data_IF_733941506293
#
_entry.id   IF_733941506293
#
_cell.length_a   1.000
_cell.length_b   1.000
_cell.length_c   1.000
_cell.angle_alpha   90.00
_cell.angle_beta   90.00
_cell.angle_gamma   90.00
#
_symmetry.space_group_name_H-M   'P 1'
#
loop_
_entity.id
_entity.type
_entity.pdbx_description
1 polymer ?
#
# COMPACT_ATOMS: atom_id res chain seq x y z
N UNK A 1 -28.93 22.30 -38.84
CA UNK A 1 -29.45 22.08 -38.10
C UNK A 1 -29.66 22.33 -36.68
N UNK A 2 -31.05 23.46 -36.07
CA UNK A 2 -30.62 23.82 -35.16
C UNK A 2 -30.75 22.61 -33.71
N UNK A 3 -29.34 23.52 -32.21
CA UNK A 3 -29.24 22.89 -31.12
C UNK A 3 -30.06 23.40 -30.56
N UNK A 4 -31.34 22.65 -30.34
CA UNK A 4 -32.67 23.11 -28.88
C UNK A 4 -31.95 22.98 -27.56
N UNK A 5 -32.12 24.29 -27.51
CA UNK A 5 -31.67 24.55 -26.36
C UNK A 5 -32.54 23.44 -25.30
N UNK A 6 -31.86 22.42 -24.70
CA UNK A 6 -32.61 21.58 -23.71
C UNK A 6 -32.31 22.84 -22.29
N UNK A 7 -33.68 22.70 -21.65
CA UNK A 7 -33.70 23.36 -20.49
C UNK A 7 -33.42 22.84 -19.94
N UNK A 8 -32.35 23.99 -18.66
CA UNK A 8 -31.27 23.77 -17.94
C UNK A 8 -32.51 22.87 -16.77
N UNK A 9 -33.62 22.95 -16.64
CA UNK A 9 -34.81 21.92 -15.88
C UNK A 9 -34.81 20.38 -15.78
N UNK A 10 -34.86 20.45 -17.27
CA UNK A 10 -35.16 19.02 -18.28
C UNK A 10 -33.97 18.15 -17.79
N UNK A 11 -32.84 18.91 -18.42
CA UNK A 11 -30.88 17.78 -17.75
C UNK A 11 -31.23 18.26 -16.42
N UNK A 12 -31.41 18.89 -15.64
CA UNK A 12 -31.31 18.39 -14.00
C UNK A 12 -32.46 17.83 -13.44
N UNK A 13 -33.64 17.52 -14.17
CA UNK A 13 -34.93 16.92 -13.80
C UNK A 13 -34.18 15.05 -14.43
N UNK A 14 -33.46 15.07 -15.39
CA UNK A 14 -33.22 14.11 -16.27
C UNK A 14 -31.98 13.14 -15.26
N UNK A 15 -31.29 13.89 -14.52
CA UNK A 15 -29.90 13.27 -13.52
C UNK A 15 -30.83 13.37 -12.17
N UNK A 16 -32.27 13.60 -12.01
CA UNK A 16 -32.19 13.60 -10.15
C UNK A 16 -33.24 12.73 -10.29
N UNK A 17 -34.49 12.29 -11.56
CA UNK A 17 -35.27 11.36 -11.73
C UNK A 17 -34.64 10.10 -10.54
N UNK A 18 -34.01 9.82 -11.66
CA UNK A 18 -33.17 8.18 -11.63
C UNK A 18 -32.58 7.82 -10.11
N UNK A 19 -32.07 9.21 -9.53
CA UNK A 19 -31.39 9.21 -8.08
C UNK A 19 -32.58 8.98 -7.17
N UNK A 20 -33.82 9.15 -7.31
CA UNK A 20 -35.21 9.39 -6.55
C UNK A 20 -35.64 8.29 -6.45
N UNK A 21 -35.76 7.68 -7.83
CA UNK A 21 -36.05 6.47 -8.31
C UNK A 21 -35.65 4.94 -7.55
N UNK A 22 -34.08 5.37 -7.65
CA UNK A 22 -33.30 4.10 -7.30
C UNK A 22 -33.42 4.79 -5.36
N UNK A 23 -33.63 5.25 -4.72
CA UNK A 23 -33.47 5.64 -3.39
C UNK A 23 -34.68 5.16 -3.39
N UNK A 24 -36.11 5.73 -3.89
CA UNK A 24 -37.70 4.92 -3.05
C UNK A 24 -37.68 3.66 -3.46
N UNK A 25 -36.18 2.70 -4.67
CA UNK A 25 -36.56 1.07 -4.52
C UNK A 25 -36.14 0.82 -3.31
N UNK A 26 -34.62 1.31 -2.98
CA UNK A 26 -34.04 1.28 -1.66
C UNK A 26 -34.96 1.29 -0.16
N UNK A 27 -35.39 2.41 -0.46
CA UNK A 27 -36.20 2.09 0.76
C UNK A 27 -37.23 1.49 0.96
N UNK A 28 -38.48 0.91 -0.46
CA UNK A 28 -39.24 0.13 -0.32
C UNK A 28 -37.87 -1.39 -0.38
N UNK A 29 -37.18 -1.84 -0.70
CA UNK A 29 -36.33 -2.96 -0.45
C UNK A 29 -36.07 -3.33 0.86
N UNK A 30 -35.49 -2.20 2.40
CA UNK A 30 -35.36 -2.15 3.35
C UNK A 30 -36.68 -1.93 4.33
N UNK A 31 -38.19 -1.78 3.28
CA UNK A 31 -39.06 -1.29 4.32
C UNK A 31 -40.41 -2.61 3.63
N UNK A 32 -41.26 -1.94 3.16
CA UNK A 32 -42.28 -3.37 2.86
C UNK A 32 -41.97 -3.89 2.10
N UNK A 33 -40.84 -4.16 1.02
CA UNK A 33 -40.17 -5.32 0.18
C UNK A 33 -38.86 -5.75 1.08
N UNK A 34 -38.89 -6.01 2.00
CA UNK A 34 -37.77 -7.10 2.83
C UNK A 34 -37.32 -8.41 2.82
N UNK A 35 -39.34 -8.85 2.46
CA UNK A 35 -39.27 -9.97 2.69
C UNK A 35 -38.63 -10.44 0.97
N UNK A 36 -38.76 -9.54 0.06
CA UNK A 36 -37.81 -9.69 -0.69
C UNK A 36 -35.97 -10.07 -0.55
N UNK A 37 -35.70 -9.94 0.36
CA UNK A 37 -34.27 -9.80 0.38
C UNK A 37 -33.95 -11.11 1.70
N UNK A 38 -35.05 -11.89 2.12
CA UNK A 38 -34.85 -12.68 3.13
C UNK A 38 -34.60 -14.39 1.94
N UNK A 39 -33.34 -14.26 2.64
CA UNK A 39 -32.63 -15.22 1.11
C UNK A 39 -31.94 -16.33 2.68
N UNK A 40 -31.99 -16.13 3.90
CA UNK A 40 -31.11 -17.03 4.70
C UNK A 40 -30.89 -16.18 6.17
N UNK A 41 -31.01 -17.17 7.61
CA UNK A 41 -29.65 -16.61 8.45
C UNK A 41 -28.56 -15.91 8.40
N UNK A 42 -28.64 -14.83 8.13
CA UNK A 42 -27.27 -14.38 8.46
C UNK A 42 -25.96 -14.96 9.34
N UNK A 43 -24.87 -14.98 9.05
CA UNK A 43 -23.70 -15.44 10.06
C UNK A 43 -23.22 -14.57 10.80
N UNK A 44 -22.92 -15.11 12.01
CA UNK A 44 -22.01 -13.43 12.83
C UNK A 44 -20.60 -13.61 12.02
N UNK A 45 -19.82 -12.79 12.15
CA UNK A 45 -18.43 -12.34 11.39
C UNK A 45 -18.07 -11.28 12.45
N UNK A 46 -16.31 -11.77 12.76
CA UNK A 46 -15.76 -11.12 13.54
C UNK A 46 -14.27 -11.16 13.10
N UNK A 47 -13.35 -9.97 13.06
CA UNK A 47 -12.58 -9.77 12.90
C UNK A 47 -11.48 -9.68 13.89
N UNK A 48 -10.58 -10.52 14.22
CA UNK A 48 -9.40 -9.97 15.57
C UNK A 48 -8.28 -8.68 14.66
N UNK A 49 -8.54 -7.77 14.96
CA UNK A 49 -7.57 -7.23 14.46
C UNK A 49 -6.15 -6.85 14.73
N UNK A 50 -6.25 -6.97 16.12
CA UNK A 50 -5.25 -6.56 16.52
C UNK A 50 -4.75 -7.84 18.04
N UNK A 51 -3.71 -8.52 18.11
CA UNK A 51 -2.82 -9.61 18.78
C UNK A 51 -1.96 -8.95 19.94
N UNK A 52 -1.58 -8.55 21.18
CA UNK A 52 -0.87 -8.21 21.93
C UNK A 52 -0.10 -8.34 23.13
N UNK A 53 0.49 -8.89 23.14
CA UNK A 53 1.53 -9.61 24.11
C UNK A 53 1.91 -9.22 25.13
N UNK A 54 1.10 -8.55 26.57
CA UNK A 54 1.40 -7.62 27.80
C UNK A 54 1.89 -8.71 28.66
N UNK A 55 2.55 -8.03 30.15
CA UNK A 55 2.91 -8.99 30.79
C UNK A 55 2.03 -9.47 31.34
N UNK A 56 2.14 -11.23 31.94
CA UNK A 56 1.03 -12.08 32.07
C UNK A 56 -0.50 -11.83 31.31
N UNK A 57 -0.69 -11.41 30.07
CA UNK A 57 -1.95 -11.48 29.63
C UNK A 57 -2.01 -10.91 28.06
N UNK A 58 -2.64 -11.47 27.26
CA UNK A 58 -2.50 -11.54 25.95
C UNK A 58 -3.96 -10.22 25.59
N UNK A 59 -3.57 -9.37 24.70
CA UNK A 59 -4.71 -8.26 24.59
C UNK A 59 -5.23 -8.41 23.04
N UNK A 60 -6.46 -8.95 23.13
CA UNK A 60 -6.82 -9.15 21.50
C UNK A 60 -8.24 -7.71 20.93
N UNK A 61 -8.07 -7.21 20.48
CA UNK A 61 -8.81 -5.91 19.79
C UNK A 61 -9.57 -6.89 18.26
N UNK A 62 -11.12 -6.56 18.74
CA UNK A 62 -11.96 -7.60 17.82
C UNK A 62 -13.22 -6.40 17.42
N UNK A 63 -13.40 -6.96 16.02
CA UNK A 63 -14.88 -6.02 15.49
C UNK A 63 -15.32 -6.74 15.03
N UNK A 64 -17.00 -6.89 15.19
CA UNK A 64 -18.05 -7.10 14.32
C UNK A 64 -18.09 -6.82 13.01
N UNK A 65 -17.46 -7.42 12.09
CA UNK A 65 -17.80 -7.21 10.56
C UNK A 65 -19.44 -7.92 10.32
N UNK A 66 -19.96 -8.87 10.99
CA UNK A 66 -21.25 -9.23 10.49
C UNK A 66 -22.15 -8.30 10.37
N UNK A 67 -23.28 -8.69 9.72
CA UNK A 67 -24.34 -8.09 9.40
C UNK A 67 -25.29 -8.23 10.90
N UNK A 68 -25.07 -8.95 11.59
CA UNK A 68 -25.62 -9.16 12.86
C UNK A 68 -24.97 -8.50 14.54
N UNK A 69 -25.92 -8.17 15.27
CA UNK A 69 -25.51 -7.80 16.64
C UNK A 69 -24.53 -9.70 17.26
N UNK A 70 -24.02 -9.66 18.19
CA UNK A 70 -23.42 -10.88 18.76
C UNK A 70 -22.64 -10.34 19.58
N UNK A 71 -22.14 -11.44 20.97
CA UNK A 71 -21.43 -11.31 22.15
C UNK A 71 -20.18 -12.39 21.83
N UNK A 72 -19.18 -11.98 21.94
CA UNK A 72 -18.22 -12.92 22.70
C UNK A 72 -18.19 -13.73 23.63
N UNK A 73 -18.56 -14.75 23.85
CA UNK A 73 -18.46 -16.36 24.74
C UNK A 73 -17.62 -16.71 25.61
N UNK A 74 -16.66 -17.36 24.82
CA UNK A 74 -15.20 -17.47 25.18
C UNK A 74 -14.18 -17.15 24.38
N UNK A 75 -12.74 -17.06 25.08
CA UNK A 75 -11.59 -16.94 24.33
C UNK A 75 -10.94 -18.48 25.08
N UNK A 76 -9.91 -18.56 23.75
CA UNK A 76 -8.94 -19.47 23.93
C UNK A 76 -7.90 -19.36 23.24
N UNK A 77 -6.82 -19.89 23.66
CA UNK A 77 -5.13 -19.94 23.43
C UNK A 77 -5.19 -21.39 23.30
N UNK A 78 -4.41 -21.99 21.84
CA UNK A 78 -4.17 -22.88 21.91
C UNK A 78 -5.05 -23.91 21.88
N UNK A 79 -6.33 -23.92 21.88
CA UNK A 79 -7.08 -24.74 22.09
C UNK A 79 -8.04 -24.85 23.46
N UNK A 80 -7.29 -23.98 24.41
CA UNK A 80 -7.32 -24.00 25.69
C UNK A 80 -8.18 -23.05 26.19
N UNK A 81 -9.75 -23.56 27.09
CA UNK A 81 -10.16 -22.21 27.26
C UNK A 81 -9.97 -21.14 28.17
N UNK A 82 -10.00 -19.62 28.31
CA UNK A 82 -9.38 -19.14 29.69
C UNK A 82 -10.47 -17.94 29.73
N UNK A 83 -10.64 -18.04 31.01
CA UNK A 83 -10.96 -16.87 31.60
C UNK A 83 -11.31 -15.09 30.77
N UNK A 84 -11.37 -14.87 30.00
CA UNK A 84 -11.31 -13.58 29.25
C UNK A 84 -12.07 -12.36 30.08
N UNK A 85 -11.45 -10.91 30.54
CA UNK A 85 -12.48 -9.77 30.69
C UNK A 85 -12.47 -9.02 29.26
N UNK A 86 -13.88 -8.25 28.63
CA UNK A 86 -14.23 -8.08 27.37
C UNK A 86 -14.46 -6.77 27.73
N UNK A 87 -13.76 -5.48 27.21
CA UNK A 87 -14.05 -4.19 27.46
C UNK A 87 -14.69 -3.42 26.21
N UNK A 88 -15.63 -2.54 26.26
CA UNK A 88 -16.64 -2.11 27.55
C UNK A 88 -17.70 -3.06 28.03
N UNK A 89 -18.07 -3.90 26.81
CA UNK A 89 -18.81 -4.98 27.40
C UNK A 89 -18.61 -6.24 26.30
N UNK A 90 -19.48 -7.52 26.26
CA UNK A 90 -18.92 -8.62 25.86
C UNK A 90 -19.90 -8.46 24.14
N UNK A 91 -20.89 -7.63 24.38
CA UNK A 91 -21.92 -7.41 23.31
C UNK A 91 -21.24 -6.58 22.48
N UNK A 92 -21.74 -6.43 20.94
CA UNK A 92 -20.65 -5.73 19.91
C UNK A 92 -22.30 -5.67 18.77
N UNK A 93 -22.56 -4.80 18.67
CA UNK A 93 -23.21 -4.28 17.39
C UNK A 93 -22.14 -4.17 16.35
N UNK A 94 -22.55 -4.41 15.00
CA UNK A 94 -22.29 -3.87 13.44
C UNK A 94 -20.70 -2.86 13.47
N UNK A 95 -19.77 -3.22 13.13
CA UNK A 95 -18.84 -2.38 13.16
C UNK A 95 -18.27 -2.09 14.50
N UNK A 96 -18.87 -2.13 15.87
CA UNK A 96 -18.42 -2.23 17.13
C UNK A 96 -17.15 -3.06 17.45
N UNK A 97 -16.25 -2.25 18.39
CA UNK A 97 -15.22 -3.37 18.64
C UNK A 97 -14.82 -3.24 20.14
N UNK A 98 -14.41 -4.29 20.47
CA UNK A 98 -13.80 -4.57 22.25
C UNK A 98 -12.77 -4.90 22.24
N UNK A 99 -12.15 -5.13 22.93
CA UNK A 99 -11.32 -5.60 23.99
C UNK A 99 -10.78 -6.79 24.79
N UNK A 100 -10.46 -7.74 24.40
CA UNK A 100 -10.60 -9.28 24.72
C UNK A 100 -9.54 -9.40 25.40
N UNK A 101 -9.01 -9.45 26.76
CA UNK A 101 -8.07 -9.49 28.14
C UNK A 101 -7.76 -11.02 28.52
N UNK A 102 -7.23 -11.60 27.92
CA UNK A 102 -6.76 -12.92 28.53
C UNK A 102 -5.75 -13.48 29.41
N UNK A 103 -5.88 -13.46 30.17
CA UNK A 103 -4.97 -13.67 31.57
C UNK A 103 -4.04 -15.14 31.19
N UNK A 104 -2.77 -14.82 30.82
CA UNK A 104 -2.09 -15.92 30.45
C UNK A 104 -0.47 -15.39 30.24
N UNK A 105 0.45 -16.30 30.05
CA UNK A 105 2.08 -16.44 30.49
C UNK A 105 2.15 -16.65 29.54
N UNK A 106 2.67 -16.21 28.61
CA UNK A 106 3.51 -16.16 26.93
C UNK A 106 4.95 -16.08 27.06
N UNK A 107 5.58 -16.91 26.05
CA UNK A 107 6.95 -16.32 26.13
C UNK A 107 7.22 -15.69 24.99
N UNK A 108 8.13 -15.14 24.54
CA UNK A 108 8.60 -14.83 23.30
C UNK A 108 9.34 -15.67 22.37
N UNK A 109 8.97 -15.43 21.17
CA UNK A 109 9.08 -16.33 19.43
C UNK A 109 8.55 -17.37 19.82
N UNK A 110 7.61 -17.88 20.73
CA UNK A 110 6.45 -19.07 20.64
C UNK A 110 5.68 -18.94 20.39
N UNK A 111 4.83 -19.51 18.95
CA UNK A 111 3.52 -19.55 18.25
C UNK A 111 2.49 -19.79 19.18
N UNK A 112 1.77 -18.82 18.59
CA UNK A 112 -0.20 -19.10 19.81
C UNK A 112 -1.10 -19.35 18.31
N UNK A 113 -2.03 -19.79 18.75
CA UNK A 113 -3.57 -19.55 17.84
C UNK A 113 -4.57 -19.33 18.80
N UNK A 114 -4.91 -17.83 18.95
CA UNK A 114 -5.72 -17.36 19.49
C UNK A 114 -7.08 -17.44 19.50
N UNK A 115 -8.05 -17.96 19.80
CA UNK A 115 -9.73 -17.84 19.42
C UNK A 115 -10.27 -17.58 20.22
N UNK A 116 -11.67 -16.89 19.58
CA UNK A 116 -12.79 -15.71 20.43
C UNK A 116 -14.09 -17.03 19.63
N UNK A 117 -14.48 -17.80 20.43
CA UNK A 117 -15.89 -18.32 20.39
C UNK A 117 -17.26 -17.53 20.77
N UNK A 118 -18.09 -17.27 19.56
CA UNK A 118 -19.26 -15.81 19.57
C UNK A 118 -20.60 -16.71 20.80
N UNK A 119 -21.52 -16.41 21.01
CA UNK A 119 -23.28 -16.83 21.39
C UNK A 119 -23.80 -17.73 21.10
N UNK A 120 -23.14 -17.96 19.63
CA UNK A 120 -23.92 -19.26 19.13
C UNK A 120 -23.08 -20.48 18.61
N UNK A 121 -21.83 -20.50 19.24
CA UNK A 121 -20.70 -20.91 18.73
C UNK A 121 -19.72 -21.31 17.93
N UNK A 122 -20.12 -20.13 16.85
CA UNK A 122 -18.80 -20.18 15.67
C UNK A 122 -17.65 -19.68 16.50
N UNK A 123 -16.74 -20.68 16.32
CA UNK A 123 -15.05 -19.97 16.58
C UNK A 123 -14.53 -19.07 15.88
N UNK A 124 -13.63 -18.02 15.51
CA UNK A 124 -13.01 -17.45 14.80
C UNK A 124 -11.54 -17.39 15.73
N UNK A 125 -10.58 -17.59 14.75
CA UNK A 125 -9.27 -17.62 15.65
C UNK A 125 -7.84 -16.82 14.47
N UNK A 126 -6.99 -16.69 15.17
CA UNK A 126 -5.93 -16.05 14.58
C UNK A 126 -4.81 -16.65 15.13
N UNK A 127 -3.80 -17.09 14.03
CA UNK A 127 -2.29 -17.35 14.75
C UNK A 127 -1.03 -16.50 14.34
N UNK A 128 -0.43 -16.39 15.67
CA UNK A 128 1.03 -15.74 15.37
C UNK A 128 2.14 -16.58 15.46
N UNK A 129 2.82 -16.68 14.34
CA UNK A 129 3.74 -17.22 14.50
C UNK A 129 5.10 -17.17 15.58
N UNK A 130 5.41 -15.99 15.87
CA UNK A 130 6.37 -15.56 17.25
C UNK A 130 6.03 -14.35 17.94
N UNK A 131 4.94 -14.82 19.36
CA UNK A 131 4.90 -13.81 20.17
C UNK A 131 5.92 -12.71 20.37
N UNK A 132 5.92 -11.38 20.53
CA UNK A 132 6.51 -10.44 20.52
C UNK A 132 6.04 -9.40 21.83
N UNK A 133 6.85 -8.92 22.26
CA UNK A 133 6.25 -8.18 23.38
C UNK A 133 5.23 -6.83 22.68
N UNK A 134 4.51 -6.50 23.01
CA UNK A 134 3.78 -5.00 22.54
C UNK A 134 4.83 -3.99 22.39
N UNK A 135 4.64 -3.15 21.56
CA UNK A 135 5.55 -2.08 21.65
C UNK A 135 5.16 -0.73 21.90
N UNK A 136 5.27 -0.01 22.82
CA UNK A 136 5.75 1.12 23.42
C UNK A 136 6.64 2.10 22.67
N UNK A 137 5.88 3.26 22.31
CA UNK A 137 6.55 4.11 21.38
C UNK A 137 7.47 4.76 22.65
N UNK A 138 8.64 4.75 21.71
CA UNK A 138 9.88 5.40 22.77
C UNK A 138 10.62 6.08 21.49
N UNK A 139 11.76 6.85 22.25
CA UNK A 139 12.63 7.92 21.28
C UNK A 139 13.64 6.59 20.61
N UNK A 140 13.90 5.83 21.10
CA UNK A 140 14.72 4.61 20.92
C UNK A 140 14.74 3.81 19.55
N UNK A 141 12.97 3.20 19.87
CA UNK A 141 12.36 3.08 19.22
C UNK A 141 12.17 3.30 17.36
N UNK A 142 11.84 4.86 17.94
CA UNK A 142 11.57 5.65 17.10
C UNK A 142 13.30 5.92 16.19
N UNK A 143 14.03 5.95 16.67
CA UNK A 143 15.22 5.69 15.89
C UNK A 143 15.50 5.06 15.32
N UNK A 144 15.41 3.92 15.72
CA UNK A 144 15.24 2.65 15.28
C UNK A 144 15.05 2.28 13.98
N UNK A 145 13.37 2.79 14.02
CA UNK A 145 13.15 3.18 12.27
C UNK A 145 13.31 3.83 11.68
N UNK A 146 14.23 4.81 12.21
CA UNK A 146 14.75 5.65 10.83
C UNK A 146 15.84 5.57 10.74
N UNK A 147 17.10 4.94 11.34
CA UNK A 147 17.96 4.24 10.92
C UNK A 147 17.76 2.88 9.81
N UNK A 148 16.68 2.24 10.26
CA UNK A 148 16.09 1.17 9.38
C UNK A 148 15.59 1.97 7.89
N UNK A 149 14.99 2.92 7.93
CA UNK A 149 14.32 3.58 6.77
C UNK A 149 15.44 4.36 6.05
N UNK A 150 16.41 4.70 6.92
CA UNK A 150 17.65 5.48 6.04
C UNK A 150 18.50 4.19 4.89
N UNK A 151 18.48 2.71 5.71
CA UNK A 151 19.11 1.77 5.21
C UNK A 151 18.47 1.56 4.03
N UNK A 152 17.30 1.34 4.45
CA UNK A 152 16.61 0.73 2.97
C UNK A 152 16.13 1.48 2.08
N UNK A 153 15.80 2.96 2.33
CA UNK A 153 15.07 4.15 1.59
C UNK A 153 16.45 4.98 1.09
N UNK A 154 16.90 5.58 1.78
CA UNK A 154 18.05 7.16 1.34
C UNK A 154 19.29 6.26 0.59
N UNK A 155 20.22 5.51 1.35
CA UNK A 155 21.04 5.11 0.98
C UNK A 155 21.17 4.16 0.10
N UNK A 156 20.35 3.02 -0.20
CA UNK A 156 20.31 2.30 -1.65
C UNK A 156 19.81 3.81 -3.12
N UNK A 157 18.99 4.35 -2.77
CA UNK A 157 18.35 5.15 -3.60
C UNK A 157 19.87 6.26 -4.11
N UNK A 158 21.01 6.23 -3.17
CA UNK A 158 21.56 7.43 -3.26
C UNK A 158 22.68 6.76 -3.98
N UNK A 159 23.23 5.20 -4.06
CA UNK A 159 23.92 4.27 -4.36
C UNK A 159 23.71 4.18 -6.02
N UNK A 160 21.90 3.88 -5.82
CA UNK A 160 21.30 4.09 -7.14
C UNK A 160 21.72 5.34 -8.32
N UNK A 161 22.03 6.66 -7.61
CA UNK A 161 22.35 7.56 -8.18
C UNK A 161 23.98 7.99 -9.13
N UNK A 162 24.71 7.12 -8.41
CA UNK A 162 25.88 6.95 -9.09
C UNK A 162 26.01 6.20 -10.52
N UNK A 163 24.68 5.82 -10.79
CA UNK A 163 24.77 5.35 -11.97
C UNK A 163 25.00 6.60 -13.32
N UNK A 164 24.47 8.24 -12.40
CA UNK A 164 24.59 9.18 -13.29
C UNK A 164 25.64 9.27 -13.99
N UNK A 165 26.36 9.26 -14.30
CA UNK A 165 28.18 9.94 -14.93
C UNK A 165 28.07 8.59 -15.77
N UNK A 166 28.06 7.10 -15.49
CA UNK A 166 27.76 6.14 -16.37
C UNK A 166 26.46 6.36 -17.99
N UNK A 167 25.65 6.83 -17.49
CA UNK A 167 24.44 6.74 -18.07
C UNK A 167 24.39 8.17 -18.84
N UNK A 168 25.35 9.52 -18.45
CA UNK A 168 25.61 10.48 -19.01
C UNK A 168 26.23 10.69 -20.26
N UNK A 169 27.36 9.43 -20.32
CA UNK A 169 28.40 9.21 -21.31
C UNK A 169 27.64 8.27 -22.33
N UNK A 170 26.77 7.80 -22.62
CA UNK A 170 26.32 7.24 -22.84
C UNK A 170 25.57 7.33 -24.61
N UNK A 171 25.84 6.25 -25.82
CA UNK A 171 25.07 6.63 -27.20
C UNK A 171 23.63 6.68 -26.49
N UNK A 172 22.83 7.65 -27.66
CA UNK A 172 21.39 7.93 -27.50
C UNK A 172 20.31 6.41 -27.69
N UNK A 173 20.96 4.84 -28.04
CA UNK A 173 20.33 3.91 -28.46
C UNK A 173 20.17 3.31 -26.62
N UNK A 174 21.72 3.57 -26.25
CA UNK A 174 22.06 2.95 -25.19
C UNK A 174 21.26 3.45 -23.86
N UNK A 175 21.15 5.34 -23.86
CA UNK A 175 20.41 6.00 -23.20
C UNK A 175 19.13 5.64 -22.77
N UNK A 176 18.74 5.01 -24.45
CA UNK A 176 17.30 4.82 -24.50
C UNK A 176 16.32 3.46 -23.97
N UNK A 177 17.57 2.74 -24.19
CA UNK A 177 17.58 1.40 -23.52
C UNK A 177 17.62 1.52 -21.50
N UNK A 178 18.39 2.40 -21.39
CA UNK A 178 18.47 2.22 -19.79
C UNK A 178 16.68 3.47 -18.85
N UNK A 179 16.18 3.87 -20.40
CA UNK A 179 15.82 4.55 -19.66
C UNK A 179 14.05 3.85 -19.73
N UNK A 180 14.01 2.59 -20.88
CA UNK A 180 13.14 1.67 -20.92
C UNK A 180 13.67 0.97 -19.77
N UNK A 181 14.64 0.05 -19.37
CA UNK A 181 14.62 -0.78 -18.23
C UNK A 181 14.57 -0.20 -16.84
N UNK A 182 14.48 1.23 -16.69
CA UNK A 182 13.56 1.50 -15.54
C UNK A 182 12.08 1.80 -15.65
N UNK A 183 11.73 2.31 -16.74
CA UNK A 183 10.17 1.47 -16.68
C UNK A 183 9.77 -0.28 -16.48
N UNK A 184 10.34 -0.85 -17.14
CA UNK A 184 10.35 -2.24 -16.96
C UNK A 184 10.54 -2.58 -15.00
N UNK A 185 11.91 -1.83 -14.46
CA UNK A 185 11.82 -1.73 -13.04
C UNK A 185 10.57 -1.83 -12.68
N UNK A 186 9.83 -0.30 -12.83
CA UNK A 186 8.92 0.41 -12.13
C UNK A 186 7.57 -0.33 -12.73
N UNK A 187 7.41 -1.08 -13.76
CA UNK A 187 5.69 -1.96 -13.67
C UNK A 187 6.24 -3.25 -12.74
N UNK A 188 7.23 -3.62 -13.14
CA UNK A 188 7.14 -4.88 -12.13
C UNK A 188 6.86 -4.33 -10.23
N UNK A 189 7.20 -3.21 -10.20
CA UNK A 189 6.89 -3.05 -8.79
C UNK A 189 5.73 -2.25 -8.07
N UNK A 190 5.00 -1.67 -9.73
CA UNK A 190 4.24 -1.46 -9.64
C UNK A 190 2.73 -2.40 -9.21
N UNK A 191 2.82 -3.57 -10.05
CA UNK A 191 2.44 -5.14 -10.05
C UNK A 191 2.60 -5.85 -8.37
N UNK A 192 3.57 -5.87 -7.75
CA UNK A 192 4.37 -6.13 -6.66
C UNK A 192 3.79 -5.45 -5.50
N UNK A 193 3.52 -3.85 -5.19
CA UNK A 193 2.52 -3.70 -4.61
C UNK A 193 1.03 -3.62 -4.51
N UNK A 194 0.40 -4.13 -5.71
CA UNK A 194 -1.00 -4.10 -5.65
C UNK A 194 -1.31 -5.73 -5.28
N UNK A 195 -0.07 -6.92 -5.39
CA UNK A 195 -0.30 -8.20 -5.22
C UNK A 195 -0.14 -8.36 -3.38
N UNK A 196 0.92 -7.39 -2.66
CA UNK A 196 1.17 -7.54 -1.36
C UNK A 196 -0.18 -7.03 -0.79
N UNK A 197 -0.79 -6.14 -1.50
CA UNK A 197 -2.23 -5.30 -0.74
C UNK A 197 -3.37 -6.35 -0.75
N UNK A 198 -3.19 -7.00 -2.30
CA UNK A 198 -4.16 -8.16 -2.03
C UNK A 198 -3.47 -9.67 -1.25
N UNK A 199 -2.57 -9.80 -0.62
CA UNK A 199 -2.27 -10.45 0.19
C UNK A 199 -2.81 -9.72 1.99
N UNK A 200 -2.44 -8.69 2.23
CA UNK A 200 -2.90 -8.01 3.55
C UNK A 200 -4.53 -7.95 3.59
N UNK A 201 -5.09 -8.12 2.41
CA UNK A 201 -6.55 -7.98 2.33
C UNK A 201 -7.58 -9.05 2.36
N UNK A 202 -6.66 -10.56 2.20
CA UNK A 202 -7.10 -11.40 2.13
C UNK A 202 -7.06 -12.30 3.75
N UNK A 203 -5.82 -11.79 4.16
CA UNK A 203 -5.60 -12.38 5.04
C UNK A 203 -5.69 -11.64 6.91
N UNK A 204 -5.82 -10.46 6.47
CA UNK A 204 -5.66 -9.01 7.73
C UNK A 204 -7.28 -8.53 7.45
N UNK A 205 -7.87 -7.70 6.71
CA UNK A 205 -9.00 -7.33 6.32
C UNK A 205 -10.50 -8.51 6.29
N UNK A 206 -11.12 -7.62 6.77
CA UNK A 206 -12.42 -8.58 6.39
C UNK A 206 -13.37 -8.19 5.23
N UNK A 207 -13.61 -9.18 4.51
CA UNK A 207 -14.24 -9.05 3.54
C UNK A 207 -15.37 -7.65 3.34
N UNK A 208 -16.15 -7.61 4.73
CA UNK A 208 -17.15 -6.45 4.75
C UNK A 208 -16.66 -4.63 4.16
N UNK A 209 -15.23 -4.84 4.16
CA UNK A 209 -14.44 -3.58 3.62
C UNK A 209 -14.18 -3.65 1.87
N UNK A 210 -14.08 -4.54 1.32
CA UNK A 210 -14.19 -5.41 0.04
C UNK A 210 -12.14 -4.81 -0.26
N UNK A 211 -11.51 -5.16 0.35
CA UNK A 211 -10.05 -4.27 0.14
C UNK A 211 -9.63 -4.68 -1.28
N UNK A 212 -10.13 -5.58 -2.08
CA UNK A 212 -9.76 -5.45 -3.30
C UNK A 212 -10.17 -4.40 -4.61
N UNK A 213 -11.34 -4.40 -4.13
CA UNK A 213 -12.10 -2.73 -4.43
C UNK A 213 -11.45 -1.45 -4.17
N UNK A 214 -11.36 -1.91 -2.99
CA UNK A 214 -10.77 -0.39 -2.31
C UNK A 214 -8.77 -0.41 -3.07
N UNK A 215 -8.66 -1.29 -3.16
CA UNK A 215 -7.16 -1.69 -3.68
C UNK A 215 -6.87 -0.53 -5.34
N UNK A 216 -7.94 -1.21 -6.31
CA UNK A 216 -8.46 -0.87 -7.67
C UNK A 216 -8.70 0.87 -7.56
N UNK A 217 -9.56 1.24 -6.54
CA UNK A 217 -10.12 2.15 -6.66
C UNK A 217 -9.14 3.52 -6.14
N UNK A 218 -8.00 2.88 -5.19
CA UNK A 218 -6.86 3.75 -4.68
C UNK A 218 -5.92 4.07 -5.81
N UNK A 219 -5.51 3.03 -6.26
CA UNK A 219 -4.47 2.81 -7.59
C UNK A 219 -4.64 3.88 -8.83
N UNK A 220 -6.16 3.51 -9.20
CA UNK A 220 -6.71 4.35 -10.02
C UNK A 220 -6.57 5.66 -10.01
N UNK A 221 -7.54 6.02 -8.90
CA UNK A 221 -7.55 7.64 -8.07
C UNK A 221 -6.52 8.24 -8.03
N UNK A 222 -5.42 7.38 -7.45
CA UNK A 222 -3.83 7.98 -7.29
C UNK A 222 -3.28 8.26 -8.46
N UNK A 223 -3.49 6.99 -9.57
CA UNK A 223 -2.89 7.54 -10.89
C UNK A 223 -3.52 8.74 -11.69
N UNK A 224 -5.02 8.60 -11.97
CA UNK A 224 -5.53 10.12 -12.12
C UNK A 224 -5.20 11.26 -11.23
N UNK A 225 -5.47 10.99 -10.02
CA UNK A 225 -4.79 12.45 -9.43
C UNK A 225 -3.23 13.20 -9.98
N UNK A 226 -2.50 12.03 -9.88
CA UNK A 226 -0.74 12.66 -10.00
C UNK A 226 -1.11 12.32 -11.33
N UNK A 227 -1.49 12.04 -12.45
CA UNK A 227 -1.26 12.75 -13.80
C UNK A 227 -2.01 13.59 -13.81
N UNK A 228 -3.18 14.03 -13.42
CA UNK A 228 -3.52 15.38 -13.42
C UNK A 228 -2.46 16.27 -13.37
N UNK A 229 -2.08 16.34 -11.75
CA UNK A 229 -1.18 17.24 -11.73
C UNK A 229 0.21 17.36 -11.90
N UNK A 230 0.49 16.15 -12.47
CA UNK A 230 1.73 16.33 -13.09
C UNK A 230 1.66 17.20 -14.56
N UNK A 231 0.77 16.93 -15.18
CA UNK A 231 0.52 17.53 -16.99
C UNK A 231 0.17 18.94 -16.44
N UNK A 232 -0.36 19.48 -15.76
CA UNK A 232 -0.76 21.01 -15.27
C UNK A 232 0.63 21.44 -14.73
N UNK A 233 1.16 21.17 -14.14
CA UNK A 233 2.66 21.33 -13.52
C UNK A 233 3.83 21.57 -14.71
N UNK A 234 3.86 20.86 -15.23
CA UNK A 234 4.73 20.79 -16.71
C UNK A 234 4.54 21.01 -17.67
N UNK A 235 3.23 21.68 -17.82
CA UNK A 235 2.74 22.76 -19.07
C UNK A 235 3.08 24.16 -18.69
N UNK A 236 3.70 24.13 -17.75
CA UNK A 236 4.03 25.91 -17.01
C UNK A 236 5.47 25.86 -17.09
N UNK A 237 6.04 24.95 -17.74
CA UNK A 237 7.67 24.97 -16.94
C UNK A 237 7.82 25.07 -18.83
N UNK A 238 9.63 25.54 -18.40
CA UNK A 238 10.43 25.86 -19.59
C UNK A 238 11.18 24.02 -20.31
N UNK A 239 11.30 24.16 -21.48
CA UNK A 239 12.20 23.02 -21.77
C UNK A 239 13.55 22.13 -20.97
N UNK A 240 14.21 23.67 -20.45
CA UNK A 240 15.09 22.81 -20.14
C UNK A 240 14.67 22.71 -18.39
N UNK A 241 13.62 22.91 -18.04
CA UNK A 241 13.13 22.74 -16.48
C UNK A 241 12.62 21.36 -16.78
N UNK A 242 11.81 20.48 -17.99
CA UNK A 242 11.11 19.89 -18.01
C UNK A 242 12.00 18.38 -17.77
N UNK A 243 13.41 18.07 -17.81
CA UNK A 243 14.08 16.62 -17.29
C UNK A 243 14.39 16.78 -16.02
N UNK A 244 14.26 18.34 -15.21
CA UNK A 244 14.39 18.19 -13.81
C UNK A 244 12.72 18.00 -13.41
N UNK A 245 12.08 18.21 -13.92
CA UNK A 245 10.36 18.61 -13.24
C UNK A 245 10.05 16.96 -13.36
N UNK A 246 10.30 15.81 -14.76
CA UNK A 246 9.86 14.24 -14.61
C UNK A 246 11.05 13.90 -13.63
N UNK A 247 12.45 14.10 -13.32
CA UNK A 247 13.32 13.65 -12.32
C UNK A 247 12.54 13.85 -11.05
N UNK A 248 11.96 15.27 -10.65
CA UNK A 248 11.27 15.23 -9.57
C UNK A 248 9.94 14.61 -9.28
N UNK A 249 9.03 14.29 -10.13
CA UNK A 249 7.86 13.50 -10.10
C UNK A 249 8.50 12.27 -10.12
N UNK A 250 9.49 11.47 -10.92
CA UNK A 250 9.98 10.37 -10.34
C UNK A 250 10.16 10.08 -8.89
N UNK A 251 10.62 11.12 -8.64
CA UNK A 251 11.74 11.26 -7.26
C UNK A 251 10.85 11.36 -5.93
N UNK A 252 9.08 11.79 -6.05
CA UNK A 252 8.22 12.00 -5.33
C UNK A 252 7.20 10.67 -5.27
N UNK A 253 7.33 9.84 -7.11
CA UNK A 253 6.66 8.74 -7.19
C UNK A 253 6.69 7.40 -6.05
N UNK A 254 8.47 7.63 -6.63
CA UNK A 254 8.75 6.54 -5.68
C UNK A 254 9.09 6.77 -4.45
N UNK A 255 9.26 8.39 -3.78
CA UNK A 255 8.89 8.37 -2.41
C UNK A 255 7.64 7.70 -1.77
N UNK A 256 6.65 8.09 -2.38
CA UNK A 256 5.38 7.56 -2.24
C UNK A 256 5.20 5.50 -2.10
N UNK A 257 5.96 4.98 -2.72
CA UNK A 257 6.31 3.59 -2.72
C UNK A 257 7.02 3.55 -1.84
N UNK A 258 8.25 3.89 -1.49
CA UNK A 258 9.48 3.44 -0.25
C UNK A 258 8.37 3.81 1.20
N UNK A 259 7.65 5.02 0.93
CA UNK A 259 6.52 5.38 2.11
C UNK A 259 6.17 3.95 2.40
N UNK A 260 5.21 3.01 1.29
CA UNK A 260 4.87 1.61 1.55
C UNK A 260 5.77 0.42 1.92
N UNK A 261 6.78 0.86 1.72
CA UNK A 261 8.00 -0.68 2.01
C UNK A 261 8.44 -0.04 3.46
N UNK A 262 8.38 1.59 4.38
CA UNK A 262 8.75 1.83 5.25
C UNK A 262 7.50 1.01 6.24
N UNK A 263 6.08 1.35 5.78
CA UNK A 263 5.06 0.78 6.72
C UNK A 263 5.05 -0.59 6.74
N UNK A 264 5.20 -1.51 5.93
CA UNK A 264 5.59 -3.33 5.44
C UNK A 264 6.41 -3.60 6.94
N UNK A 265 7.76 -2.80 6.53
CA UNK A 265 8.80 -3.23 7.46
C UNK A 265 8.61 -2.90 8.75
N UNK A 266 8.08 -2.08 8.89
CA UNK A 266 7.39 -1.28 10.39
C UNK A 266 6.41 -2.18 10.77
N UNK A 267 5.47 -2.67 10.29
CA UNK A 267 4.52 -2.82 10.88
C UNK A 267 5.01 -4.66 11.37
N UNK A 268 5.72 -5.28 9.99
CA UNK A 268 6.56 -6.70 10.69
C UNK A 268 7.30 -6.42 11.54
N UNK A 269 7.92 -6.04 11.81
CA UNK A 269 8.62 -5.43 13.30
C UNK A 269 7.85 -5.37 14.19
N UNK A 270 6.91 -4.41 14.15
CA UNK A 270 5.62 -4.39 14.99
C UNK A 270 5.05 -5.64 15.87
N UNK A 271 4.66 -6.60 14.55
CA UNK A 271 4.87 -7.85 14.96
C UNK A 271 5.10 -9.23 15.21
N UNK A 272 6.51 -8.76 15.57
CA UNK A 272 7.31 -9.91 15.63
C UNK A 272 7.76 -10.68 14.77
N UNK A 273 7.67 -10.25 13.49
CA UNK A 273 7.68 -11.56 12.14
C UNK A 273 9.18 -10.56 12.23
N UNK A 274 10.55 -11.75 12.73
CA UNK A 274 11.81 -11.40 12.72
C UNK A 274 12.12 -11.45 10.78
N UNK A 275 11.95 -12.69 10.64
CA UNK A 275 11.93 -13.51 9.54
C UNK A 275 11.61 -12.83 8.09
N UNK A 276 10.17 -12.36 7.91
CA UNK A 276 9.45 -11.28 7.44
C UNK A 276 10.21 -10.08 7.17
N UNK A 277 10.72 -9.37 8.38
CA UNK A 277 11.48 -8.31 8.55
C UNK A 277 12.85 -8.18 7.97
N UNK A 278 13.18 -9.04 8.14
CA UNK A 278 14.77 -9.28 7.48
C UNK A 278 14.62 -9.37 5.82
N UNK A 279 13.73 -10.20 5.60
CA UNK A 279 13.56 -10.35 4.18
C UNK A 279 12.99 -9.10 3.57
N UNK A 280 12.26 -8.45 4.01
CA UNK A 280 11.79 -7.06 3.55
C UNK A 280 12.89 -6.20 3.64
N UNK A 281 13.29 -6.00 4.74
CA UNK A 281 14.93 -5.00 5.02
C UNK A 281 15.58 -4.99 3.57
N UNK A 282 16.04 -6.48 3.64
CA UNK A 282 17.09 -6.68 2.33
C UNK A 282 16.85 -6.66 1.00
N UNK A 283 15.84 -7.95 0.42
CA UNK A 283 14.71 -7.01 -0.44
C UNK A 283 14.64 -5.93 -0.56
N UNK A 284 14.04 -4.90 0.24
CA UNK A 284 14.16 -3.56 -0.30
C UNK A 284 15.07 -2.64 -0.33
N UNK A 285 16.40 -3.02 0.17
CA UNK A 285 17.74 -2.12 0.21
C UNK A 285 18.19 -2.69 -1.18
N UNK A 286 17.95 -3.89 -2.10
CA UNK A 286 18.06 -4.40 -2.93
C UNK A 286 17.70 -3.40 -3.95
N UNK A 287 16.33 -3.87 -4.47
CA UNK A 287 15.62 -2.71 -5.16
C UNK A 287 15.46 -1.57 -5.27
N UNK A 288 15.56 -0.90 -4.30
CA UNK A 288 15.83 0.75 -4.07
C UNK A 288 17.36 0.86 -4.89
N UNK A 289 18.63 0.46 -4.79
CA UNK A 289 19.46 0.89 -5.19
C UNK A 289 19.40 0.79 -7.07
N UNK A 290 18.22 0.16 -7.56
CA UNK A 290 17.61 -0.08 -8.54
C UNK A 290 16.68 1.72 -8.93
N UNK A 291 16.25 2.01 -8.28
CA UNK A 291 15.15 3.06 -7.96
C UNK A 291 16.10 4.64 -8.10
N UNK A 292 17.28 4.21 -7.51
CA UNK A 292 18.41 5.24 -8.32
C UNK A 292 18.55 5.61 -9.80
N UNK A 293 18.80 4.68 -10.04
CA UNK A 293 18.74 4.60 -11.56
C UNK A 293 17.94 5.72 -12.28
N UNK A 294 16.38 5.31 -12.09
CA UNK A 294 15.20 5.60 -12.51
C UNK A 294 15.30 7.06 -12.21
N UNK A 295 15.49 7.99 -11.27
CA UNK A 295 15.69 9.36 -11.22
C UNK A 295 17.19 9.42 -11.81
N UNK A 296 17.99 8.80 -12.24
CA UNK A 296 19.30 9.62 -12.85
C UNK A 296 19.29 9.75 -14.08
N UNK A 297 18.77 8.53 -14.76
CA UNK A 297 18.35 8.91 -15.87
C UNK A 297 17.68 9.60 -17.14
N UNK A 298 16.34 10.22 -16.31
CA UNK A 298 15.77 11.73 -16.71
C UNK A 298 16.89 12.89 -16.63
N UNK A 299 17.60 12.94 -15.66
CA UNK A 299 19.24 14.13 -15.82
C UNK A 299 20.11 13.84 -16.60
N UNK A 300 20.06 12.85 -17.13
CA UNK A 300 22.02 12.27 -17.68
C UNK A 300 22.18 12.82 -18.83
N UNK A 301 21.48 13.84 -19.79
CA UNK A 301 21.66 14.67 -20.91
C UNK A 301 21.95 16.06 -20.28
N UNK A 302 21.48 16.08 -18.72
CA UNK A 302 21.90 17.18 -18.31
C UNK A 302 22.91 17.82 -17.98
N UNK A 303 23.55 19.02 -17.34
CA UNK A 303 24.57 18.96 -16.57
C UNK A 303 24.67 18.92 -15.25
N UNK A 304 25.98 18.07 -14.78
CA UNK A 304 25.80 17.17 -13.49
C UNK A 304 25.05 18.27 -12.14
N UNK A 305 24.15 17.99 -11.73
CA UNK A 305 24.22 19.04 -10.66
C UNK A 305 23.89 18.09 -9.33
N UNK A 306 24.82 18.09 -8.52
CA UNK A 306 24.99 17.21 -7.23
C UNK A 306 23.72 17.00 -6.36
N UNK A 307 23.70 18.67 -6.24
CA UNK A 307 22.89 19.00 -5.28
C UNK A 307 21.28 18.46 -5.29
N UNK A 308 20.49 18.48 -6.86
CA UNK A 308 19.41 18.40 -6.93
C UNK A 308 19.52 16.90 -6.78
N UNK A 309 20.73 15.82 -7.79
CA UNK A 309 20.01 14.64 -7.20
C UNK A 309 20.04 14.26 -6.07
N UNK A 310 20.87 14.57 -5.13
CA UNK A 310 21.14 14.05 -3.84
C UNK A 310 19.71 14.69 -3.32
N UNK A 311 18.82 15.82 -3.38
CA UNK A 311 18.05 16.37 -2.90
C UNK A 311 16.53 15.36 -3.19
N UNK A 312 16.75 14.80 -4.63
CA UNK A 312 15.69 13.85 -5.28
C UNK A 312 15.89 12.70 -4.71
N UNK A 313 17.53 11.95 -4.65
CA UNK A 313 17.63 10.82 -3.88
C UNK A 313 16.84 10.52 -2.54
N UNK A 314 16.66 12.24 -1.83
CA UNK A 314 16.12 12.73 -0.36
C UNK A 314 14.75 12.36 -0.18
N UNK A 315 14.17 12.91 -1.01
CA UNK A 315 13.00 12.74 -1.96
C UNK A 315 11.92 11.42 -1.84
N UNK A 316 13.17 10.44 -2.41
CA UNK A 316 12.72 9.59 -2.79
C UNK A 316 12.92 8.67 -1.60
N UNK A 317 13.91 8.91 -0.77
CA UNK A 317 14.25 7.87 0.16
C UNK A 317 13.62 8.01 1.79
N UNK A 318 13.87 9.40 1.87
CA UNK A 318 13.36 9.39 3.16
C UNK A 318 11.80 9.42 3.92
N UNK A 319 10.92 8.96 2.68
CA UNK A 319 9.28 8.37 2.88
C UNK A 319 9.90 7.56 3.82
N UNK A 320 10.34 6.16 3.28
CA UNK A 320 10.66 5.07 4.09
C UNK A 320 10.52 4.94 5.59
N UNK A 321 11.55 6.20 5.77
CA UNK A 321 11.48 6.54 7.71
C UNK A 321 10.10 7.00 8.30
N UNK A 322 9.40 7.56 7.08
CA UNK A 322 7.74 7.94 7.76
C UNK A 322 7.22 6.68 7.84
N UNK A 323 7.11 6.45 6.89
CA UNK A 323 6.58 4.54 6.90
C UNK A 323 6.78 4.22 7.93
N UNK A 324 7.93 3.50 8.63
CA UNK A 324 8.37 2.92 9.38
C UNK A 324 7.88 2.93 10.68
N UNK A 325 7.65 3.99 10.96
CA UNK A 325 7.24 4.66 11.94
C UNK A 325 5.85 4.48 12.01
N UNK A 326 4.68 4.51 11.41
CA UNK A 326 3.23 4.70 10.71
C UNK A 326 3.33 3.45 11.09
N UNK A 327 3.66 2.46 10.45
CA UNK A 327 3.60 0.97 10.62
C UNK A 327 4.06 0.47 12.02
N UNK A 328 5.18 0.56 12.36
CA UNK A 328 5.62 0.59 13.71
C UNK A 328 4.76 0.74 14.98
N UNK A 329 4.48 1.72 14.94
CA UNK A 329 3.42 2.69 15.95
C UNK A 329 1.76 2.29 15.81
N UNK A 330 1.45 2.25 14.93
CA UNK A 330 0.10 2.16 14.37
C UNK A 330 -0.45 1.22 13.26
N UNK A 331 -0.20 0.26 13.03
CA UNK A 331 -0.20 -0.47 12.41
C UNK A 331 -2.09 -0.76 12.05
N UNK A 332 -2.26 -0.61 10.64
CA UNK A 332 -3.91 -1.09 10.11
C UNK A 332 -3.71 -1.71 9.04
N UNK A 333 -4.53 -2.48 8.54
CA UNK A 333 -4.50 -3.50 7.54
C UNK A 333 -5.09 -2.22 6.06
N UNK A 334 -5.92 -1.61 6.83
CA UNK A 334 -6.94 -0.95 5.70
C UNK A 334 -5.84 0.54 5.57
N UNK A 335 -5.00 0.78 6.19
CA UNK A 335 -3.88 2.19 5.44
C UNK A 335 -3.21 1.55 5.42
N UNK A 336 -2.61 0.26 5.16
CA UNK A 336 -1.55 -0.39 4.63
C UNK A 336 -2.19 -0.46 3.54
N UNK A 337 -3.27 -1.16 2.57
CA UNK A 337 -3.84 -1.31 1.70
C UNK A 337 -3.71 0.04 0.51
N UNK A 338 -4.18 1.03 1.58
CA UNK A 338 -4.29 2.47 0.56
C UNK A 338 -2.64 2.59 0.75
N UNK A 339 -1.92 3.01 1.48
CA UNK A 339 -0.72 3.46 0.79
C UNK A 339 0.25 2.58 -0.13
N UNK A 340 0.19 1.50 -0.21
CA UNK A 340 0.45 0.23 -0.99
C UNK A 340 -0.17 0.95 -2.22
N UNK A 341 -1.28 0.96 -2.84
CA UNK A 341 -2.16 1.34 -3.47
C UNK A 341 -1.86 2.44 -3.80
N UNK A 342 -1.77 3.65 -3.06
CA UNK A 342 -1.37 5.27 -3.38
C UNK A 342 -0.05 5.01 -4.28
N UNK A 343 1.21 4.21 -3.85
CA UNK A 343 2.49 4.45 -4.36
C UNK A 343 2.16 3.59 -5.47
N UNK A 344 1.86 2.37 -6.14
CA UNK A 344 1.54 1.41 -7.46
C UNK A 344 0.78 2.56 -8.40
N UNK A 345 0.12 3.25 -7.70
CA UNK A 345 -0.94 4.00 -8.80
C UNK A 345 0.04 5.58 -9.50
N UNK A 346 0.90 6.18 -8.14
CA UNK A 346 1.84 6.81 -8.39
C UNK A 346 3.25 6.37 -9.51
N UNK A 347 3.91 5.07 -9.19
CA UNK A 347 4.31 4.26 -9.90
C UNK A 347 3.95 4.37 -11.30
N UNK A 348 2.65 4.12 -11.93
CA UNK A 348 2.52 3.65 -13.37
C UNK A 348 2.19 4.87 -13.66
N UNK A 349 1.74 5.72 -13.00
CA UNK A 349 1.91 7.61 -13.31
C UNK A 349 3.46 8.02 -14.04
N UNK A 350 4.35 8.05 -13.37
CA UNK A 350 5.87 7.79 -13.50
C UNK A 350 6.12 7.42 -14.79
N UNK A 351 5.36 5.85 -15.03
CA UNK A 351 5.83 5.10 -16.21
C UNK A 351 5.40 5.90 -17.32
N UNK A 352 4.28 5.92 -16.95
CA UNK A 352 3.92 6.80 -18.01
C UNK A 352 4.18 7.82 -18.70
N UNK A 353 4.83 8.75 -17.62
CA UNK A 353 5.49 9.75 -18.08
C UNK A 353 7.14 9.53 -18.91
N UNK A 354 7.27 8.64 -18.38
CA UNK A 354 8.95 7.78 -18.61
C UNK A 354 8.34 7.27 -20.44
N UNK A 355 7.24 6.70 -20.51
CA UNK A 355 7.21 5.98 -22.37
C UNK A 355 6.93 7.38 -23.02
N UNK A 356 6.21 8.16 -22.34
CA UNK A 356 5.68 9.64 -23.25
C UNK A 356 7.41 10.40 -23.22
N UNK A 357 8.28 10.40 -22.59
CA UNK A 357 9.68 10.92 -22.72
C UNK A 357 10.13 10.18 -23.96
N UNK A 358 9.82 8.60 -23.91
CA UNK A 358 10.51 7.79 -25.00
C UNK A 358 10.23 7.75 -26.54
N UNK A 359 9.00 8.35 -26.36
CA UNK A 359 7.71 8.45 -28.01
C UNK A 359 8.48 9.69 -29.00
N UNK A 360 8.84 10.92 -27.41
CA UNK A 360 8.84 12.20 -27.88
C UNK A 360 10.31 11.97 -28.92
N UNK A 361 11.13 10.76 -28.50
CA UNK A 361 12.46 10.94 -29.49
C UNK A 361 12.64 9.78 -30.81
N UNK A 362 13.68 9.86 -31.92
CA UNK A 362 13.07 9.71 -33.31
C UNK A 362 12.78 8.32 -33.62
N UNK A 363 13.35 7.44 -32.72
CA UNK A 363 13.14 5.78 -32.98
C UNK A 363 12.01 5.63 -32.19
N UNK A 364 10.78 6.64 -31.65
CA UNK A 364 9.67 6.21 -31.07
C UNK A 364 9.37 4.68 -30.20
N UNK A 365 7.89 4.58 -29.82
CA UNK A 365 8.21 3.88 -28.44
C UNK A 365 8.62 1.98 -29.05
N UNK A 366 8.43 1.48 -30.37
CA UNK A 366 8.59 0.30 -30.66
C UNK A 366 9.53 -0.25 -31.25
N UNK A 367 10.78 0.57 -30.39
CA UNK A 367 12.03 0.54 -31.06
C UNK A 367 12.74 -1.20 -30.55
N UNK A 368 13.62 -1.56 -31.22
CA UNK A 368 14.11 -2.41 -30.06
C UNK A 368 15.11 -2.48 -28.77
N UNK A 369 15.51 -1.47 -28.56
CA UNK A 369 16.12 -0.62 -27.14
C UNK A 369 15.19 -0.29 -26.34
N UNK A 370 13.57 0.06 -26.44
CA UNK A 370 12.95 -0.04 -25.65
C UNK A 370 12.22 -1.26 -25.28
N UNK A 371 11.97 -1.95 -26.06
CA UNK A 371 11.75 -3.87 -25.85
C UNK A 371 12.45 -4.31 -25.10
N UNK A 372 13.84 -4.15 -25.29
CA UNK A 372 14.54 -5.00 -24.41
C UNK A 372 14.52 -4.26 -23.14
N UNK A 373 14.60 -3.43 -23.03
CA UNK A 373 14.87 -2.66 -21.81
C UNK A 373 13.86 -2.74 -21.23
N UNK A 374 12.50 -2.82 -21.36
CA UNK A 374 11.18 -2.87 -20.28
C UNK A 374 11.70 -4.42 -20.11
N UNK A 375 11.39 -5.71 -21.14
CA UNK A 375 11.85 -6.61 -20.82
C UNK A 375 12.36 -7.16 -19.81
N UNK A 376 14.23 -6.96 -20.03
CA UNK A 376 15.05 -6.77 -19.09
C UNK A 376 14.94 -5.84 -17.53
N UNK A 377 14.21 -5.68 -17.35
CA UNK A 377 13.97 -4.73 -16.12
C UNK A 377 12.76 -5.78 -15.67
N UNK A 378 11.90 -5.71 -16.22
CA UNK A 378 11.02 -6.96 -15.34
C UNK A 378 11.40 -8.55 -14.80
N UNK A 379 12.88 -8.84 -16.17
CA UNK A 379 13.56 -10.42 -15.71
C UNK A 379 14.36 -9.74 -14.17
N UNK A 380 14.86 -8.57 -14.24
CA UNK A 380 15.86 -8.16 -13.35
C UNK A 380 15.06 -8.06 -11.99
N UNK A 381 14.03 -7.69 -12.27
CA UNK A 381 12.80 -7.51 -10.44
C UNK A 381 12.30 -8.99 -10.02
N UNK A 382 11.81 -9.66 -11.19
CA UNK A 382 11.83 -11.44 -11.64
C UNK A 382 12.55 -12.16 -10.43
N UNK A 383 13.90 -12.20 -11.18
CA UNK A 383 15.03 -12.43 -10.38
C UNK A 383 15.70 -12.31 -9.47
N UNK A 384 15.18 -10.71 -8.83
CA UNK A 384 15.71 -10.21 -7.92
C UNK A 384 14.31 -10.50 -6.58
N UNK A 385 13.29 -10.79 -6.99
CA UNK A 385 11.96 -11.30 -5.68
C UNK A 385 11.55 -13.03 -5.66
N UNK A 386 13.19 -13.31 -6.25
CA UNK A 386 13.40 -15.04 -5.95
C UNK A 386 14.26 -15.20 -5.12
N UNK A 387 15.32 -14.27 -5.06
CA UNK A 387 16.69 -13.85 -4.24
C UNK A 387 16.26 -13.70 -2.47
N UNK A 388 15.12 -12.27 -2.73
CA UNK A 388 14.36 -12.11 -1.82
C UNK A 388 13.37 -13.28 -1.33
#
# INVERSE_FOLDING_TARGET
>A
MESAKTSKAKVLAAGIIPIVLLAAMILYLFGPGADLLNFGIPLPDISIERIEFVKSEIQVTVRNTGPIDLSIAQADVNDRIYPAAIEPDAHLSRFETALVRIPFEWNEAEPYEIGLTVNDGTRFAQSVEAAAPAMKPSIELASYFAVIGTYVGIIPVMIGLLWFPFIAKMSPAKYKFFLALTAGLLIFLGIDAIEEGFEISAERLSGAFNGQLLIATVVVGSFVGLYYTAEKLVSRVSSASKSVAIALMVAIGIGLHNLGEGLAIGAAIGLGEVALSTFLIIGFTIHNTTEGLAIAAPMARQKPMIKKLALMGFIAGAPAILGAWVGGFQYSPIMAIIFLSVGAGAIFQVVVAILKWIKQDEQGLLSAPTAAGIAVGMIIMYLTSILV
#
